data_IF_499176820602
#
_entry.id   IF_499176820602
#
_cell.length_a   1.000
_cell.length_b   1.000
_cell.length_c   1.000
_cell.angle_alpha   90.00
_cell.angle_beta   90.00
_cell.angle_gamma   90.00
#
_symmetry.space_group_name_H-M   'P 1'
#
loop_
_entity.id
_entity.type
_entity.pdbx_description
1 polymer ?
#
# COMPACT_ATOMS: atom_id res chain seq x y z
N UNK A 1 37.76 -26.31 -1.40
CA UNK A 1 36.64 -25.78 -1.22
C UNK A 1 35.91 -26.28 -2.15
N UNK A 2 34.14 -26.58 -1.67
CA UNK A 2 33.27 -27.28 -2.56
C UNK A 2 32.69 -26.55 -3.77
N UNK A 3 33.04 -26.41 -4.84
CA UNK A 3 32.26 -25.68 -5.47
C UNK A 3 30.91 -25.73 -5.76
N UNK A 4 30.69 -26.92 -5.58
CA UNK A 4 29.00 -27.07 -5.64
C UNK A 4 27.88 -26.61 -4.03
N UNK A 5 29.13 -26.31 -2.74
CA UNK A 5 28.26 -25.56 -2.39
C UNK A 5 28.57 -24.37 -2.28
N UNK A 6 29.52 -23.36 -2.85
CA UNK A 6 29.54 -21.67 -3.19
C UNK A 6 28.54 -21.49 -4.21
N UNK A 7 27.77 -22.40 -5.26
CA UNK A 7 27.03 -22.11 -6.28
C UNK A 7 25.44 -22.06 -5.32
N UNK A 8 25.60 -23.06 -4.39
CA UNK A 8 23.98 -22.65 -3.52
C UNK A 8 23.99 -22.14 -2.89
N UNK A 9 25.07 -21.22 -2.24
CA UNK A 9 24.88 -20.23 -1.74
C UNK A 9 24.75 -19.23 -2.58
N UNK A 10 25.27 -19.03 -3.23
CA UNK A 10 24.72 -17.87 -4.61
C UNK A 10 23.54 -17.64 -5.56
N UNK A 11 22.85 -19.25 -5.74
CA UNK A 11 21.56 -18.99 -5.74
C UNK A 11 20.75 -18.89 -5.03
N UNK A 12 20.83 -19.56 -3.66
CA UNK A 12 20.04 -19.10 -2.12
C UNK A 12 20.11 -17.73 -2.04
N UNK A 13 21.02 -16.66 -2.26
CA UNK A 13 21.10 -14.88 -2.27
C UNK A 13 20.59 -14.66 -3.31
N UNK A 14 20.66 -14.71 -4.45
CA UNK A 14 20.00 -14.41 -5.71
C UNK A 14 18.24 -14.58 -5.26
N UNK A 15 18.36 -15.94 -5.12
CA UNK A 15 16.51 -15.87 -5.00
C UNK A 15 16.09 -15.30 -3.77
N UNK A 16 16.43 -15.06 -2.38
CA UNK A 16 16.59 -14.15 -1.57
C UNK A 16 16.29 -12.55 -1.97
N UNK A 17 17.07 -12.04 -2.62
CA UNK A 17 17.29 -10.75 -2.92
C UNK A 17 16.03 -10.56 -4.35
N UNK A 18 15.42 -11.87 -5.00
CA UNK A 18 14.53 -11.15 -5.97
C UNK A 18 13.37 -11.07 -4.96
N UNK A 19 13.19 -12.24 -4.34
CA UNK A 19 11.85 -12.34 -3.33
C UNK A 19 12.02 -11.00 -2.69
N UNK A 20 12.98 -10.21 -1.64
CA UNK A 20 13.03 -8.94 -1.51
C UNK A 20 12.50 -8.02 -2.15
N UNK A 21 12.87 -7.83 -3.06
CA UNK A 21 12.32 -7.13 -4.42
C UNK A 21 10.87 -7.10 -4.48
N UNK A 22 10.36 -8.28 -4.62
CA UNK A 22 9.16 -8.29 -5.51
C UNK A 22 8.51 -7.84 -3.86
N UNK A 23 8.56 -8.35 -2.49
CA UNK A 23 7.52 -7.90 -1.66
C UNK A 23 7.69 -6.46 -1.16
N UNK A 24 9.23 -5.65 -1.33
CA UNK A 24 9.10 -4.38 -0.95
C UNK A 24 8.66 -3.71 -2.06
N UNK A 25 8.15 -3.90 -3.23
CA UNK A 25 7.80 -3.32 -4.51
C UNK A 25 5.98 -3.35 -4.39
N UNK A 26 5.58 -4.91 -3.65
CA UNK A 26 4.16 -4.84 -3.86
C UNK A 26 3.44 -4.33 -2.41
N UNK A 27 4.54 -4.10 -0.81
CA UNK A 27 3.97 -3.15 -0.42
C UNK A 27 4.01 -1.73 -0.78
N UNK A 28 5.11 -1.40 -1.29
CA UNK A 28 5.26 -0.02 -1.69
C UNK A 28 3.99 0.24 -2.39
N UNK A 29 3.64 -0.25 -3.42
CA UNK A 29 2.30 -0.59 -4.61
C UNK A 29 0.68 0.02 -3.09
N UNK A 30 1.05 -0.89 -2.73
CA UNK A 30 -0.57 -1.06 -1.35
C UNK A 30 -0.28 0.23 -0.57
N UNK A 31 0.71 0.79 0.07
CA UNK A 31 1.03 1.96 0.71
C UNK A 31 0.82 3.14 -0.05
N UNK A 32 1.15 3.20 -1.31
CA UNK A 32 0.60 4.23 -2.46
C UNK A 32 -0.41 4.44 -2.90
N UNK A 33 -1.19 3.12 -3.14
CA UNK A 33 -2.53 3.09 -3.04
C UNK A 33 -3.28 3.56 -1.98
N UNK A 34 -3.53 3.25 -1.09
CA UNK A 34 -4.28 3.67 0.27
C UNK A 34 -3.87 5.44 0.78
N UNK A 35 -2.38 5.62 0.31
CA UNK A 35 -2.19 7.01 0.38
C UNK A 35 -2.82 8.21 -0.26
N UNK A 36 -3.15 7.55 -1.65
CA UNK A 36 -3.79 7.81 -3.14
C UNK A 36 -5.35 8.68 -2.02
N UNK A 37 -5.67 7.27 -1.71
CA UNK A 37 -7.41 7.05 -1.37
C UNK A 37 -7.59 7.96 -0.50
N UNK A 38 -7.04 8.21 0.59
CA UNK A 38 -6.97 8.75 1.65
C UNK A 38 -6.95 10.24 1.19
N UNK A 39 -5.96 10.73 0.27
CA UNK A 39 -5.82 12.14 -0.62
C UNK A 39 -7.34 12.63 -0.97
N UNK A 40 -7.61 11.38 -1.42
CA UNK A 40 -8.90 11.93 -2.44
C UNK A 40 -10.17 11.73 -1.35
N UNK A 41 -10.28 10.98 -0.56
CA UNK A 41 -11.39 11.12 0.48
C UNK A 41 -11.31 12.56 1.26
N UNK A 42 -10.10 13.15 1.52
CA UNK A 42 -9.81 14.27 2.61
C UNK A 42 -9.93 15.33 1.44
N UNK A 43 -10.06 15.51 0.33
CA UNK A 43 -10.16 16.72 -0.71
C UNK A 43 -12.10 16.46 -1.18
N UNK A 44 -12.49 15.17 -1.17
CA UNK A 44 -14.07 15.05 -1.38
C UNK A 44 -14.54 16.00 0.50
N UNK A 45 -13.87 15.59 1.01
CA UNK A 45 -14.50 15.99 2.32
C UNK A 45 -14.12 17.47 2.62
N UNK A 46 -12.92 17.94 2.17
CA UNK A 46 -13.35 19.30 2.07
C UNK A 46 -13.85 20.31 1.02
N UNK A 47 -14.47 19.41 0.54
CA UNK A 47 -15.54 19.78 -0.87
C UNK A 47 -16.87 20.16 -0.34
N UNK A 48 -16.76 19.80 0.84
CA UNK A 48 -18.02 19.61 1.61
C UNK A 48 -19.09 18.34 1.15
N UNK A 49 -18.69 17.22 0.52
CA UNK A 49 -19.68 16.03 0.41
C UNK A 49 -19.73 15.21 1.52
N UNK A 50 -20.91 14.77 1.02
CA UNK A 50 -21.41 14.26 2.61
C UNK A 50 -20.69 12.44 2.35
N UNK A 51 -20.82 12.25 3.71
CA UNK A 51 -20.25 10.97 3.88
C UNK A 51 -20.68 10.00 2.77
N UNK A 52 -22.17 9.77 3.29
CA UNK A 52 -22.83 8.71 2.82
C UNK A 52 -22.95 8.79 1.25
N UNK A 53 -22.79 9.82 0.08
CA UNK A 53 -22.37 10.35 -0.92
C UNK A 53 -21.06 9.72 -1.00
N UNK A 54 -20.06 9.88 -0.41
CA UNK A 54 -18.96 9.19 -0.70
C UNK A 54 -19.07 7.84 -0.64
N UNK A 55 -19.19 7.14 0.22
CA UNK A 55 -19.55 5.90 0.56
C UNK A 55 -19.87 5.02 -0.83
N UNK A 56 -21.19 5.37 -1.32
CA UNK A 56 -21.70 5.18 -2.20
C UNK A 56 -20.80 5.40 -3.12
N UNK A 57 -20.63 6.77 -3.89
CA UNK A 57 -19.76 6.99 -5.03
C UNK A 57 -18.24 6.04 -5.28
N UNK A 58 -17.58 6.03 -4.10
CA UNK A 58 -16.39 5.53 -3.87
C UNK A 58 -16.26 4.02 -3.95
N UNK A 59 -17.12 3.80 -3.02
CA UNK A 59 -16.91 2.28 -2.25
C UNK A 59 -16.42 1.57 -1.26
N UNK A 60 -15.27 2.79 -0.70
CA UNK A 60 -14.33 2.53 0.25
C UNK A 60 -14.79 2.14 1.43
N UNK A 61 -14.50 1.67 2.55
CA UNK A 61 -14.78 1.36 3.90
C UNK A 61 -15.30 2.69 4.78
N UNK A 62 -16.23 2.80 5.78
CA UNK A 62 -16.16 3.42 6.77
C UNK A 62 -15.24 3.82 7.47
N UNK A 63 -14.48 2.83 7.72
CA UNK A 63 -13.06 2.93 8.44
C UNK A 63 -12.34 3.87 7.85
N UNK A 64 -11.73 3.73 6.14
CA UNK A 64 -11.02 4.58 5.45
C UNK A 64 -11.52 5.83 5.68
N UNK A 65 -12.79 6.05 5.36
CA UNK A 65 -13.77 7.40 5.46
C UNK A 65 -13.54 8.02 6.61
N UNK A 66 -13.10 7.34 8.27
CA UNK A 66 -12.77 7.63 9.36
C UNK A 66 -11.30 8.32 9.73
N UNK A 67 -10.57 7.12 9.01
CA UNK A 67 -8.92 7.96 8.70
C UNK A 67 -8.69 9.29 8.07
N UNK A 68 -9.37 9.22 6.80
CA UNK A 68 -9.42 10.53 6.17
C UNK A 68 -10.00 11.67 7.16
N UNK A 69 -10.72 11.75 7.85
CA UNK A 69 -11.32 12.86 8.87
C UNK A 69 -10.13 13.12 10.37
N UNK A 70 -10.00 11.81 10.81
CA UNK A 70 -8.75 12.21 11.31
C UNK A 70 -7.95 12.99 11.18
N UNK A 71 -7.54 12.72 9.67
CA UNK A 71 -5.99 13.66 8.81
C UNK A 71 -6.80 14.82 8.57
N UNK A 72 -7.56 15.26 8.98
CA UNK A 72 -7.98 16.98 8.93
C UNK A 72 -8.39 17.45 10.23
N UNK A 73 -8.09 17.10 11.04
CA UNK A 73 -8.02 17.62 12.81
C UNK A 73 -6.80 17.93 12.97
#
# INVERSE_FOLDING_TARGET
MCESLDRMREEYGTKRYLQGEAEGLQKGRIQGEETVELKILTNLLKKGISDSYILEITGVSSELLLKAKQTMN
#
